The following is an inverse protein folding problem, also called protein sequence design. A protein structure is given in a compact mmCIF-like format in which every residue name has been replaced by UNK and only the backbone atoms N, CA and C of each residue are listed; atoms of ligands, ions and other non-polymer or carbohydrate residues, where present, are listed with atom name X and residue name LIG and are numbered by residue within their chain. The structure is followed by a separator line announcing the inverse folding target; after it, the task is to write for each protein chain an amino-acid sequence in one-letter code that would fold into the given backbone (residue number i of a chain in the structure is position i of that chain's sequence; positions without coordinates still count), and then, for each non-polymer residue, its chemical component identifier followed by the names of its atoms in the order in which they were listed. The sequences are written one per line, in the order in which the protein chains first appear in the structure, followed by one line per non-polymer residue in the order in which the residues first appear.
data_IF_083665656004
#
_entry.id   IF_083665656004
#
_cell.length_a   1.000
_cell.length_b   1.000
_cell.length_c   1.000
_cell.angle_alpha   90.00
_cell.angle_beta   90.00
_cell.angle_gamma   90.00
#
_symmetry.space_group_name_H-M   'P 1'
#
loop_
_entity.id
_entity.type
_entity.pdbx_description
1 polymer ?
#
# COMPACT_ATOMS: atom_id res chain seq x y z
N UNK A 1 -5.67 13.84 -3.91
CA UNK A 1 -4.70 15.18 -3.27
C UNK A 1 -2.83 14.78 -3.10
N UNK A 2 -2.18 15.47 -3.54
CA UNK A 2 -0.92 15.13 -3.26
C UNK A 2 -0.19 16.06 -2.01
N UNK A 3 0.09 15.66 -1.17
CA UNK A 3 0.60 16.66 -0.07
C UNK A 3 2.12 16.82 -0.35
N UNK A 4 2.52 17.79 0.64
CA UNK A 4 3.85 18.49 0.37
C UNK A 4 4.69 17.67 0.60
N UNK A 5 5.94 17.75 -0.35
CA UNK A 5 7.21 16.95 -0.34
C UNK A 5 7.32 15.75 -0.32
N UNK A 6 5.65 15.10 -1.03
CA UNK A 6 5.41 13.88 -1.44
C UNK A 6 5.78 13.56 -3.11
N UNK A 7 6.64 12.82 -3.32
CA UNK A 7 7.13 12.06 -4.50
C UNK A 7 6.12 11.40 -5.20
N UNK A 8 6.47 11.41 -6.48
CA UNK A 8 5.21 10.89 -7.34
C UNK A 8 5.92 10.44 -8.44
N UNK A 9 6.08 9.06 -9.18
CA UNK A 9 7.31 8.47 -10.31
C UNK A 9 6.27 8.72 -11.16
N UNK A 10 6.32 8.42 -12.04
CA UNK A 10 6.40 8.05 -13.38
C UNK A 10 5.64 7.17 -13.98
N UNK A 11 4.18 7.46 -14.91
CA UNK A 11 2.87 6.60 -15.22
C UNK A 11 2.45 6.10 -14.19
N UNK A 12 2.32 6.82 -13.05
CA UNK A 12 1.55 6.44 -11.76
C UNK A 12 0.15 6.97 -11.76
N UNK A 13 -0.56 6.28 -11.50
CA UNK A 13 -1.61 6.13 -11.62
C UNK A 13 -2.62 6.29 -9.88
N UNK A 14 -2.93 7.78 -9.83
CA UNK A 14 -3.76 7.99 -8.89
C UNK A 14 -5.41 7.94 -9.00
N UNK A 15 -6.28 7.28 -8.55
CA UNK A 15 -7.55 6.66 -8.68
C UNK A 15 -8.50 8.16 -8.14
N UNK A 16 -9.79 8.12 -8.30
CA UNK A 16 -10.47 9.03 -7.44
C UNK A 16 -10.21 9.23 -5.99
N UNK A 17 -10.16 10.47 -5.38
CA UNK A 17 -10.01 10.07 -3.85
C UNK A 17 -8.88 9.70 -3.37
N UNK A 18 -7.64 9.33 -3.52
CA UNK A 18 -6.38 9.32 -3.15
C UNK A 18 -6.32 10.15 -2.55
N UNK A 19 -5.47 9.90 -1.39
CA UNK A 19 -4.35 11.11 -0.42
C UNK A 19 -3.27 10.47 -0.44
N UNK A 20 -1.68 11.36 -0.93
CA UNK A 20 -0.38 10.65 -0.51
C UNK A 20 -0.44 12.04 0.24
N UNK A 21 0.00 11.84 1.67
CA UNK A 21 0.34 12.62 2.64
C UNK A 21 1.72 13.17 2.62
N UNK A 22 1.62 14.03 3.29
CA UNK A 22 2.52 15.52 2.92
C UNK A 22 3.72 15.43 4.42
N UNK A 23 4.56 16.17 4.44
CA UNK A 23 5.03 16.35 5.32
C UNK A 23 4.76 17.36 6.43
N UNK A 24 3.29 16.88 7.48
CA UNK A 24 2.33 17.63 8.55
C UNK A 24 3.01 17.23 9.83
N UNK A 25 2.39 17.34 10.59
CA UNK A 25 2.21 17.27 11.78
C UNK A 25 2.51 15.69 12.87
N UNK A 26 3.04 15.26 13.45
CA UNK A 26 4.27 15.44 13.36
C UNK A 26 4.82 15.94 12.07
N UNK A 27 6.26 16.82 11.88
CA UNK A 27 7.18 17.00 11.02
C UNK A 27 7.70 15.89 10.64
N UNK A 28 7.66 14.80 9.47
CA UNK A 28 8.27 13.88 9.22
C UNK A 28 9.75 13.95 8.19
N UNK A 29 10.65 13.22 8.70
CA UNK A 29 12.29 13.29 7.95
C UNK A 29 11.90 12.71 6.52
N UNK A 30 10.98 11.98 6.57
CA UNK A 30 10.85 11.10 5.06
C UNK A 30 10.00 11.33 4.21
N UNK A 31 9.84 11.86 3.22
CA UNK A 31 8.33 11.78 2.21
C UNK A 31 8.22 10.71 1.88
N UNK A 32 6.88 10.85 1.97
CA UNK A 32 6.30 9.76 1.37
C UNK A 32 6.46 9.77 -0.60
N UNK A 33 6.79 8.31 -1.12
CA UNK A 33 7.06 7.96 -2.09
C UNK A 33 6.35 7.02 -2.83
N UNK A 34 6.08 7.23 -4.10
CA UNK A 34 5.23 6.27 -4.98
C UNK A 34 6.13 6.29 -6.37
N UNK A 35 6.78 5.02 -6.41
CA UNK A 35 7.87 4.73 -7.72
C UNK A 35 6.58 4.62 -8.66
N UNK A 36 7.66 4.64 -9.67
CA UNK A 36 7.13 4.54 -11.33
C UNK A 36 6.41 3.25 -11.43
N UNK A 37 5.21 3.65 -12.29
CA UNK A 37 4.41 2.73 -12.95
C UNK A 37 3.25 2.02 -11.98
N UNK A 38 3.15 2.80 -10.33
CA UNK A 38 2.00 1.76 -9.71
C UNK A 38 0.86 2.47 -10.12
N UNK A 39 -0.20 1.45 -9.47
CA UNK A 39 -1.57 1.96 -9.88
C UNK A 39 -2.02 1.85 -8.26
N UNK A 40 -2.59 3.21 -7.96
CA UNK A 40 -3.25 3.51 -6.84
C UNK A 40 -4.83 3.28 -6.74
N UNK A 41 -5.39 2.40 -6.24
CA UNK A 41 -6.66 2.52 -6.05
C UNK A 41 -7.55 3.57 -5.17
N UNK A 42 -9.12 3.65 -5.97
CA UNK A 42 -9.79 4.81 -5.60
C UNK A 42 -9.43 4.65 -3.75
N UNK A 43 -9.14 5.97 -2.89
CA UNK A 43 -9.60 6.37 -2.06
C UNK A 43 -8.65 5.47 -0.80
N UNK A 44 -7.94 5.15 -1.32
CA UNK A 44 -6.49 4.86 -1.23
C UNK A 44 -5.41 5.71 -0.50
N UNK A 45 -5.31 5.49 0.92
CA UNK A 45 -4.25 6.51 1.50
C UNK A 45 -2.72 6.09 1.54
N UNK A 46 -2.08 7.12 1.28
CA UNK A 46 -0.54 6.60 1.87
C UNK A 46 0.17 7.59 2.77
N UNK A 47 0.69 7.73 3.75
CA UNK A 47 1.08 8.38 4.41
C UNK A 47 2.28 8.41 5.22
N UNK A 48 3.00 9.42 6.21
CA UNK A 48 3.94 9.11 7.05
C UNK A 48 5.26 8.38 6.22
N UNK A 49 5.67 8.65 5.58
CA UNK A 49 6.96 8.47 4.55
C UNK A 49 7.02 7.07 4.49
N UNK A 50 5.84 6.35 3.91
CA UNK A 50 5.54 5.29 3.32
C UNK A 50 6.35 5.12 1.65
N UNK A 51 6.66 3.96 1.60
CA UNK A 51 7.15 4.02 0.10
C UNK A 51 6.87 2.95 -0.53
N UNK A 52 5.99 2.92 -1.83
CA UNK A 52 5.38 2.29 -2.87
C UNK A 52 6.98 1.88 -3.82
N UNK A 53 7.20 0.94 -4.23
CA UNK A 53 8.20 0.70 -4.85
C UNK A 53 7.21 0.98 -6.14
N UNK A 54 8.26 0.48 -7.00
CA UNK A 54 7.77 0.39 -8.91
C UNK A 54 7.10 -0.77 -9.08
N UNK A 55 5.88 -0.64 -9.85
CA UNK A 55 4.61 -1.31 -10.79
C UNK A 55 3.74 -2.60 -9.87
N UNK A 56 3.84 -1.02 -8.35
CA UNK A 56 2.95 -1.93 -7.13
C UNK A 56 1.52 -1.59 -7.50
N UNK A 57 0.81 -2.08 -7.34
CA UNK A 57 -0.92 -2.19 -7.43
C UNK A 57 -1.26 -2.36 -6.19
N UNK A 58 -2.05 -1.25 -5.75
CA UNK A 58 -2.76 -1.03 -3.92
C UNK A 58 -4.32 -1.23 -4.87
N UNK A 59 -4.79 -2.39 -4.25
CA UNK A 59 -7.01 -2.29 -4.94
C UNK A 59 -7.10 -0.67 -3.86
N UNK A 60 -8.25 -0.53 -4.42
CA UNK A 60 -9.67 0.74 -3.68
C UNK A 60 -9.40 0.60 -2.26
N UNK A 61 -9.08 1.79 -1.37
CA UNK A 61 -9.54 1.62 0.12
C UNK A 61 -8.00 1.04 0.65
N UNK A 62 -7.49 1.29 0.17
CA UNK A 62 -5.90 0.65 0.84
C UNK A 62 -4.90 1.47 1.76
N UNK A 63 -4.53 1.59 2.96
CA UNK A 63 -4.42 2.31 3.96
C UNK A 63 -3.20 1.61 4.12
N UNK A 64 -2.03 3.05 4.30
CA UNK A 64 -0.86 2.92 4.31
C UNK A 64 -0.21 3.93 5.17
N UNK A 65 -0.15 3.57 6.95
CA UNK A 65 1.25 4.36 7.31
C UNK A 65 2.05 3.68 7.87
N UNK A 66 2.83 4.39 9.16
CA UNK A 66 4.30 4.09 9.30
C UNK A 66 4.02 2.40 10.46
N UNK A 67 2.83 2.27 11.00
CA UNK A 67 1.76 1.45 11.69
C UNK A 67 1.11 0.33 11.13
N UNK A 68 0.89 0.54 9.73
CA UNK A 68 -0.03 -0.64 9.55
C UNK A 68 0.58 -1.52 8.67
N UNK A 69 0.63 -2.67 9.44
CA UNK A 69 1.27 -4.24 9.08
C UNK A 69 0.89 -4.20 7.78
N UNK A 70 1.79 -4.63 6.68
CA UNK A 70 1.99 -5.34 5.58
C UNK A 70 2.19 -6.91 5.33
N UNK A 71 1.40 -7.81 5.16
CA UNK A 71 1.24 -9.00 5.34
C UNK A 71 1.45 -9.67 3.84
N UNK A 72 2.49 -10.34 3.95
CA UNK A 72 2.85 -10.76 2.77
C UNK A 72 1.73 -12.29 2.41
N UNK A 73 1.17 -12.86 2.29
CA UNK A 73 0.39 -13.95 1.95
C UNK A 73 0.87 -15.35 2.08
N UNK A 74 2.09 -14.99 0.74
CA UNK A 74 2.66 -16.27 0.76
C UNK A 74 4.06 -16.57 1.46
N UNK A 75 4.34 -15.71 2.21
CA UNK A 75 5.51 -16.02 3.08
C UNK A 75 4.87 -15.87 4.81
N UNK A 76 3.79 -15.00 5.15
CA UNK A 76 3.45 -14.80 6.41
C UNK A 76 4.39 -14.18 7.23
N UNK A 77 5.23 -13.40 6.20
CA UNK A 77 5.90 -12.02 6.64
C UNK A 77 5.33 -10.57 7.25
N UNK A 78 5.35 -9.94 8.03
CA UNK A 78 4.66 -8.76 8.26
C UNK A 78 5.69 -7.39 8.15
N UNK A 79 5.64 -6.71 7.30
CA UNK A 79 6.87 -5.58 7.16
C UNK A 79 5.48 -4.47 7.34
N UNK A 80 6.78 -3.11 7.71
CA UNK A 80 6.11 -1.81 8.03
C UNK A 80 6.90 -0.72 6.88
N UNK A 81 6.21 0.31 6.92
CA UNK A 81 6.64 1.16 5.88
C UNK A 81 7.38 1.42 4.22
N UNK A 82 7.36 0.26 3.65
CA UNK A 82 7.64 -0.39 2.06
C UNK A 82 6.74 -1.01 1.91
N UNK A 83 6.40 -1.01 0.42
CA UNK A 83 5.73 -1.80 -0.25
C UNK A 83 6.65 -2.49 -1.33
N UNK A 84 6.96 -3.73 -1.04
CA UNK A 84 8.43 -4.36 -2.18
C UNK A 84 7.44 -4.03 -3.55
N UNK A 85 8.92 -3.77 -4.72
CA UNK A 85 7.68 -3.79 -5.99
C UNK A 85 7.33 -5.11 -6.59
N UNK A 86 6.42 -4.75 -7.74
CA UNK A 86 5.24 -5.32 -7.94
C UNK A 86 4.57 -6.26 -7.51
N UNK A 87 4.28 -5.36 -6.02
CA UNK A 87 3.44 -6.36 -5.22
C UNK A 87 1.67 -5.87 -5.39
N UNK A 88 1.03 -7.19 -5.23
CA UNK A 88 -0.70 -6.69 -5.29
C UNK A 88 -1.33 -6.58 -3.81
N UNK A 89 -1.70 -5.40 -3.86
CA UNK A 89 -2.37 -5.00 -2.37
C UNK A 89 -3.90 -5.04 -2.37
N UNK A 90 -4.20 -5.62 -1.29
CA UNK A 90 -5.84 -5.45 -0.64
C UNK A 90 -5.71 -4.95 0.35
N UNK A 91 -6.69 -4.36 0.93
CA UNK A 91 -6.98 -4.21 2.63
C UNK A 91 -7.68 -5.15 3.01
N UNK A 92 -6.96 -5.94 4.35
CA UNK A 92 -7.62 -7.05 5.43
C UNK A 92 -7.54 -6.89 6.48
N UNK A 93 -7.27 -8.13 7.18
CA UNK A 93 -7.68 -7.96 8.57
C UNK A 93 -6.80 -9.12 9.00
N UNK A 94 -5.52 -8.59 10.47
CA UNK A 94 -5.24 -9.88 11.14
C UNK A 94 -5.65 -9.91 12.46
N UNK A 95 -5.67 -11.06 12.87
CA UNK A 95 -6.60 -11.80 13.90
C UNK A 95 -5.23 -11.13 15.32
N UNK A 96 -6.38 -11.04 16.27
CA UNK A 96 -5.57 -10.78 18.06
C UNK A 96 -6.44 -11.22 18.50
N UNK A 97 -5.60 -10.81 19.85
CA UNK A 97 -6.52 -11.06 20.97
C UNK A 97 -5.88 -10.48 21.92
N UNK A 98 -7.50 -9.82 22.48
CA UNK A 98 -7.06 -8.81 23.60
C UNK A 98 -6.80 -9.13 25.08
N UNK A 99 -6.51 -8.27 25.91
CA UNK A 99 -5.77 -8.69 27.30
C UNK A 99 -7.05 -10.21 28.19
N UNK A 100 -8.36 -9.95 27.80
CA UNK A 100 -9.01 -10.30 28.56
C UNK A 100 -9.37 -11.94 27.74
N UNK A 101 -8.26 -12.14 26.70
CA UNK A 101 -8.73 -13.13 25.81
C UNK A 101 -9.18 -13.19 24.39
N UNK A 102 -10.36 -12.37 24.53
CA UNK A 102 -11.46 -12.13 23.68
C UNK A 102 -10.55 -11.77 22.17
N UNK A 103 -11.47 -12.63 21.25
CA UNK A 103 -10.71 -12.19 19.59
C UNK A 103 -11.00 -10.98 19.36
N UNK A 104 -9.98 -10.73 18.59
CA UNK A 104 -10.60 -9.05 17.41
C UNK A 104 -9.71 -9.53 16.58
N UNK A 105 -10.26 -8.46 15.40
CA UNK A 105 -8.60 -7.96 14.38
C UNK A 105 -8.21 -6.70 14.03
N UNK A 106 -7.57 -6.37 13.82
CA UNK A 106 -6.69 -5.14 12.86
C UNK A 106 -6.52 -4.95 11.69
N UNK A 107 -6.96 -3.75 11.17
CA UNK A 107 -6.92 -3.43 9.94
C UNK A 107 -5.47 -4.20 9.37
N UNK A 108 -4.96 -4.13 8.11
CA UNK A 108 -3.98 -4.66 7.34
C UNK A 108 -3.91 -4.88 6.29
N UNK A 109 -2.52 -4.38 5.70
CA UNK A 109 -2.76 -4.07 4.17
C UNK A 109 -2.24 -5.65 3.58
N UNK A 110 -2.61 -6.39 2.55
CA UNK A 110 -2.19 -7.93 2.16
C UNK A 110 -2.03 -8.15 1.04
N UNK A 111 -0.61 -8.15 1.34
CA UNK A 111 0.26 -8.52 -0.37
C UNK A 111 -0.51 -10.08 -0.85
N UNK A 112 -1.35 -9.69 -1.80
CA UNK A 112 -2.07 -11.29 -2.55
C UNK A 112 -1.30 -11.74 -3.27
N UNK A 113 -0.32 -11.32 -4.20
CA UNK A 113 0.99 -11.65 -4.90
C UNK A 113 2.00 -10.94 -5.23
N UNK A 114 2.53 -11.13 -5.87
CA UNK A 114 4.22 -9.89 -6.34
C UNK A 114 4.24 -10.67 -8.51
N UNK A 115 4.30 -9.34 -8.71
CA UNK A 115 4.77 -9.75 -9.99
C UNK A 115 5.90 -9.05 -10.68
N UNK A 116 6.23 -9.48 -11.92
CA UNK A 116 7.14 -8.56 -12.19
C UNK A 116 6.66 -7.66 -13.14
N UNK A 117 7.65 -6.30 -13.84
CA UNK A 117 7.57 -5.21 -14.48
C UNK A 117 6.77 -6.14 -16.22
N UNK A 118 6.64 -7.15 -16.67
CA UNK A 118 6.51 -7.54 -17.68
C UNK A 118 5.26 -8.58 -17.63
N UNK A 119 4.90 -9.05 -16.53
CA UNK A 119 3.31 -9.69 -16.08
C UNK A 119 2.61 -8.26 -15.29
N UNK A 120 3.17 -7.11 -15.00
CA UNK A 120 2.45 -6.33 -14.74
C UNK A 120 1.74 -4.90 -16.01
N UNK A 121 2.89 -4.93 -17.01
CA UNK A 121 2.15 -4.48 -18.37
C UNK A 121 1.22 -5.52 -18.94
N UNK A 122 1.21 -6.43 -18.88
CA UNK A 122 0.28 -7.50 -19.96
C UNK A 122 -0.91 -7.82 -19.13
N UNK A 123 -1.28 -7.44 -18.09
CA UNK A 123 -2.27 -8.21 -17.02
C UNK A 123 -2.73 -6.99 -17.10
N UNK A 124 -4.63 -7.16 -17.05
CA UNK A 124 -5.53 -5.83 -16.59
C UNK A 124 -4.94 -5.54 -14.59
N UNK A 125 -5.54 -4.58 -14.67
CA UNK A 125 -5.57 -4.28 -13.02
C UNK A 125 -6.50 -4.85 -12.22
N UNK A 126 -7.53 -5.59 -12.84
CA UNK A 126 -8.66 -6.39 -12.32
C UNK A 126 -8.41 -7.69 -11.91
N UNK A 127 -7.92 -8.04 -13.49
CA UNK A 127 -7.44 -9.37 -13.25
C UNK A 127 -6.48 -9.68 -11.94
N UNK A 128 -5.26 -8.46 -11.96
CA UNK A 128 -4.13 -8.44 -10.64
C UNK A 128 -4.84 -8.52 -9.28
N UNK A 129 -6.06 -7.86 -9.24
CA UNK A 129 -6.77 -8.25 -7.69
C UNK A 129 -7.79 -8.76 -7.45
N UNK A 130 -7.85 -9.72 -8.37
CA UNK A 130 -8.63 -10.75 -8.34
C UNK A 130 -7.59 -12.21 -7.27
N UNK A 131 -7.77 -12.59 -6.45
CA UNK A 131 -7.52 -14.10 -5.97
C UNK A 131 -6.46 -14.85 -6.90
#
# INVERSE_FOLDING_TARGET
TVGSCAQIGKGVHLSGGVGIGGVLEPLQANPTVIEDNCFIGARSEVVEGVIVEENSVLGMGVYLGQSTPIFDRATGEITYGRVPSGSVVVSGNLPKTAANGAPYSMYAAIIVKRVDAQTRSKTSINDLLRD
#
